data_IF_356846034778
#
_entry.id   IF_356846034778
#
_cell.length_a   1.000
_cell.length_b   1.000
_cell.length_c   1.000
_cell.angle_alpha   90.00
_cell.angle_beta   90.00
_cell.angle_gamma   90.00
#
_symmetry.space_group_name_H-M   'P 1'
#
loop_
_entity.id
_entity.type
_entity.pdbx_description
1 polymer ?
#
# COMPACT_ATOMS: atom_id res chain seq x y z
N UNK A 1 10.40 -24.97 -20.39
CA UNK A 1 9.39 -25.97 -21.00
C UNK A 1 8.37 -25.76 -19.87
N UNK A 2 7.32 -25.06 -20.29
CA UNK A 2 6.14 -24.04 -19.33
C UNK A 2 5.50 -25.03 -18.51
N UNK A 3 5.67 -24.20 -17.39
CA UNK A 3 4.95 -24.68 -16.28
C UNK A 3 3.21 -24.26 -16.53
N UNK A 4 2.35 -25.84 -17.14
CA UNK A 4 0.91 -25.46 -17.01
C UNK A 4 0.47 -25.13 -16.02
N UNK A 5 0.00 -24.38 -15.52
CA UNK A 5 -0.57 -23.96 -14.24
C UNK A 5 -1.83 -25.07 -14.16
N UNK A 6 -1.68 -25.44 -12.33
CA UNK A 6 -2.99 -26.76 -12.26
C UNK A 6 -4.03 -26.21 -11.76
N UNK A 7 -5.23 -26.96 -12.02
CA UNK A 7 -6.84 -26.54 -12.39
C UNK A 7 -6.81 -26.21 -10.68
N UNK A 8 -6.06 -27.23 -9.47
CA UNK A 8 -5.94 -27.00 -8.08
C UNK A 8 -5.38 -25.42 -7.72
N UNK A 9 -4.55 -25.10 -8.53
CA UNK A 9 -3.96 -23.75 -8.83
C UNK A 9 -4.92 -22.45 -8.84
N UNK A 10 -5.64 -22.63 -9.95
CA UNK A 10 -6.66 -21.70 -10.07
C UNK A 10 -7.27 -21.54 -9.07
N UNK A 11 -7.94 -22.59 -8.57
CA UNK A 11 -8.85 -22.83 -7.43
C UNK A 11 -8.31 -21.72 -5.93
N UNK A 12 -7.08 -22.28 -5.64
CA UNK A 12 -6.23 -21.54 -4.77
C UNK A 12 -6.32 -19.96 -5.28
N UNK A 13 -5.96 -19.56 -6.12
CA UNK A 13 -5.64 -18.35 -6.63
C UNK A 13 -7.26 -17.61 -6.15
N UNK A 14 -8.48 -18.00 -6.85
CA UNK A 14 -9.48 -17.72 -6.61
C UNK A 14 -10.19 -17.38 -5.75
N UNK A 15 -9.81 -18.57 -4.32
CA UNK A 15 -10.16 -18.44 -3.28
C UNK A 15 -9.05 -17.14 -2.66
N UNK A 16 -8.30 -17.04 -2.72
CA UNK A 16 -7.50 -15.94 -2.49
C UNK A 16 -7.78 -14.48 -2.78
N UNK A 17 -8.11 -14.43 -4.31
CA UNK A 17 -8.56 -12.89 -4.80
C UNK A 17 -9.90 -12.88 -3.92
N UNK A 18 -10.87 -13.46 -3.71
CA UNK A 18 -12.05 -14.08 -2.76
C UNK A 18 -11.98 -13.65 -1.35
N UNK A 19 -10.68 -13.94 -0.83
CA UNK A 19 -10.42 -13.02 0.61
C UNK A 19 -9.76 -11.79 0.45
N UNK A 20 -8.93 -11.65 -0.36
CA UNK A 20 -8.83 -10.37 -0.54
C UNK A 20 -9.55 -9.22 -0.84
N UNK A 21 -10.58 -9.82 -1.33
CA UNK A 21 -11.56 -8.64 -1.59
C UNK A 21 -12.44 -8.49 -0.41
N UNK A 22 -12.80 -9.52 0.58
CA UNK A 22 -13.31 -9.68 1.75
C UNK A 22 -12.99 -8.37 2.44
N UNK A 23 -11.34 -8.19 2.74
CA UNK A 23 -10.70 -7.84 3.36
C UNK A 23 -10.42 -5.81 2.69
N UNK A 24 -10.81 -5.61 1.44
CA UNK A 24 -10.83 -4.50 0.46
C UNK A 24 -12.15 -4.05 1.19
N UNK A 25 -12.98 -4.70 1.26
CA UNK A 25 -14.60 -4.16 1.34
C UNK A 25 -14.57 -3.78 2.82
N UNK A 26 -14.02 -4.53 3.89
CA UNK A 26 -14.37 -4.12 5.39
C UNK A 26 -13.29 -3.18 5.73
N UNK A 27 -12.13 -2.82 4.89
CA UNK A 27 -11.61 -1.51 5.01
C UNK A 27 -12.03 -0.54 4.63
N UNK A 28 -12.75 -0.71 3.21
CA UNK A 28 -13.58 1.00 3.24
C UNK A 28 -15.10 1.12 4.07
N UNK A 29 -15.17 0.23 4.65
CA UNK A 29 -16.54 0.28 5.66
C UNK A 29 -15.96 1.26 7.15
N UNK A 30 -14.93 0.57 7.63
CA UNK A 30 -14.25 1.93 8.42
C UNK A 30 -13.96 3.55 8.02
N UNK A 31 -14.01 3.52 6.70
CA UNK A 31 -13.42 4.63 6.28
C UNK A 31 -14.96 5.08 5.70
N UNK A 32 -15.52 6.89 5.25
CA UNK A 32 -16.21 7.61 5.09
C UNK A 32 -16.71 6.95 3.37
N UNK A 33 -18.00 6.31 3.91
CA UNK A 33 -18.98 5.69 2.82
C UNK A 33 -19.22 6.25 1.44
N UNK A 34 -19.04 7.91 1.61
CA UNK A 34 -19.05 7.99 0.45
C UNK A 34 -17.96 8.84 -0.31
N UNK A 35 -17.32 9.11 0.47
CA UNK A 35 -16.02 9.86 -0.04
C UNK A 35 -14.21 8.92 -0.03
N UNK A 36 -14.93 7.50 0.33
CA UNK A 36 -13.75 7.10 1.49
C UNK A 36 -12.24 7.46 1.63
N UNK A 37 -10.98 7.27 1.44
CA UNK A 37 -9.68 8.19 2.09
C UNK A 37 -9.54 9.27 1.44
N UNK A 38 -9.37 10.24 2.30
CA UNK A 38 -8.89 11.63 1.81
C UNK A 38 -7.38 11.18 1.25
N UNK A 39 -6.48 10.26 1.20
CA UNK A 39 -5.41 10.12 1.23
C UNK A 39 -5.27 9.25 0.09
N UNK A 40 -6.45 8.62 -0.92
CA UNK A 40 -6.12 7.54 -1.56
C UNK A 40 -7.29 7.33 -2.67
N UNK A 41 -7.58 7.02 -3.97
CA UNK A 41 -8.60 7.03 -4.62
C UNK A 41 -8.20 5.50 -5.23
N UNK A 42 -8.68 4.50 -4.49
CA UNK A 42 -8.83 2.74 -5.05
C UNK A 42 -7.22 2.99 -4.79
N UNK A 43 -6.55 2.26 -5.75
CA UNK A 43 -4.83 1.69 -5.28
C UNK A 43 -3.99 3.20 -5.54
N UNK A 44 -3.76 3.82 -6.09
CA UNK A 44 -3.81 5.20 -5.87
C UNK A 44 -3.94 6.17 -5.19
N UNK A 45 -2.77 7.45 -5.24
CA UNK A 45 -2.70 8.36 -4.65
C UNK A 45 -3.73 9.19 -4.72
N UNK A 46 -4.90 9.94 -3.85
CA UNK A 46 -5.76 11.13 -4.10
C UNK A 46 -5.37 12.83 -4.50
N UNK A 47 -5.33 13.08 -5.37
CA UNK A 47 -5.12 14.73 -5.58
C UNK A 47 -4.73 15.23 -4.30
N UNK A 48 -5.36 15.47 -3.46
CA UNK A 48 -5.19 15.93 -2.00
C UNK A 48 -3.41 15.21 -1.83
N UNK A 49 -3.44 13.67 -1.48
CA UNK A 49 -1.96 13.30 -1.11
C UNK A 49 -0.95 14.05 -2.33
N UNK A 50 -1.06 14.00 -3.19
CA UNK A 50 -0.05 13.92 -4.46
C UNK A 50 -0.12 15.41 -3.96
N UNK A 51 -0.80 16.26 -3.96
CA UNK A 51 -0.55 17.77 -3.93
C UNK A 51 0.55 18.33 -2.30
N UNK A 52 0.31 17.40 -1.38
CA UNK A 52 0.67 17.07 -0.07
C UNK A 52 1.76 16.90 -0.39
N UNK A 53 2.10 15.65 -0.73
CA UNK A 53 3.62 14.89 -1.02
C UNK A 53 4.52 16.06 -1.58
N UNK A 54 4.05 16.56 -2.45
CA UNK A 54 4.54 17.85 -3.45
C UNK A 54 5.19 19.16 -2.43
N UNK A 55 4.34 19.81 -1.60
CA UNK A 55 4.23 20.75 -1.06
C UNK A 55 4.53 20.97 0.40
N UNK A 56 4.51 20.09 1.16
CA UNK A 56 4.57 19.74 2.33
C UNK A 56 5.71 18.99 2.83
N UNK A 57 7.16 19.47 3.44
CA UNK A 57 7.90 18.61 3.65
C UNK A 57 7.65 17.52 4.76
N UNK A 58 7.06 18.01 5.86
CA UNK A 58 6.14 17.46 7.27
C UNK A 58 4.84 17.77 7.08
N UNK A 59 3.98 16.40 7.02
CA UNK A 59 3.06 15.98 7.77
C UNK A 59 2.54 16.00 9.16
N UNK A 60 1.51 16.34 9.57
CA UNK A 60 1.05 15.70 11.23
C UNK A 60 -1.05 15.89 11.37
N UNK A 61 -1.31 15.50 12.04
CA UNK A 61 -2.93 15.86 12.54
C UNK A 61 -2.88 17.05 12.72
N UNK A 62 -1.98 17.21 14.60
CA UNK A 62 -1.68 18.56 14.52
C UNK A 62 -0.32 19.14 14.69
N UNK A 63 -0.06 20.59 14.57
CA UNK A 63 0.72 21.12 14.96
C UNK A 63 1.88 20.88 16.59
N UNK A 64 0.69 20.53 17.37
CA UNK A 64 1.03 20.13 18.82
C UNK A 64 1.91 18.39 18.97
N UNK A 65 1.78 17.81 18.30
CA UNK A 65 2.57 16.73 17.78
C UNK A 65 4.19 16.93 17.94
N UNK A 66 4.62 18.03 17.40
CA UNK A 66 5.84 18.37 17.59
C UNK A 66 6.39 18.60 19.02
N UNK A 67 5.56 18.81 20.13
CA UNK A 67 5.92 18.91 21.26
C UNK A 67 6.61 17.61 21.63
N UNK A 68 6.07 16.73 20.92
CA UNK A 68 7.06 15.03 21.08
C UNK A 68 8.19 14.45 20.68
N UNK A 69 8.62 15.26 19.66
CA UNK A 69 10.19 15.75 19.27
C UNK A 69 11.36 16.74 20.20
N UNK A 70 12.55 16.04 20.33
CA UNK A 70 13.32 17.28 20.28
C UNK A 70 13.72 18.22 19.90
N UNK A 71 13.85 19.50 20.13
CA UNK A 71 13.95 20.81 19.42
C UNK A 71 15.23 20.88 18.62
N UNK A 72 16.05 19.76 18.87
CA UNK A 72 17.10 19.26 17.94
C UNK A 72 17.26 17.87 16.80
N UNK A 73 15.41 17.74 17.15
CA UNK A 73 15.31 16.35 16.24
C UNK A 73 15.30 16.44 14.56
N UNK A 74 16.21 15.86 13.91
CA UNK A 74 15.92 15.98 12.41
C UNK A 74 15.07 15.11 11.60
N UNK A 75 14.52 15.65 11.04
CA UNK A 75 13.16 14.45 10.42
C UNK A 75 14.12 14.34 8.81
N UNK A 76 14.43 12.81 9.22
CA UNK A 76 14.57 12.71 7.07
C UNK A 76 13.09 12.04 6.56
N UNK A 77 13.26 12.14 5.24
CA UNK A 77 11.85 11.17 4.38
C UNK A 77 12.60 9.82 4.86
N UNK A 78 11.74 9.00 4.81
CA UNK A 78 12.29 7.47 4.64
C UNK A 78 12.44 7.25 3.08
N UNK A 79 13.60 6.64 2.83
CA UNK A 79 14.04 7.13 1.59
C UNK A 79 13.58 6.03 0.46
N UNK A 80 12.90 6.83 -0.16
CA UNK A 80 11.77 6.45 -1.30
C UNK A 80 11.70 5.14 -1.88
N UNK A 81 11.24 4.09 -1.27
CA UNK A 81 10.72 3.12 -2.08
C UNK A 81 9.52 3.73 -2.61
N UNK A 82 9.49 4.05 -3.73
CA UNK A 82 9.01 4.13 -4.76
C UNK A 82 7.71 3.60 -4.18
N UNK A 83 6.31 3.67 -3.99
CA UNK A 83 5.45 3.51 -3.68
C UNK A 83 5.28 1.65 -4.75
N UNK A 84 5.73 1.07 -4.26
CA UNK A 84 5.33 -0.64 -4.67
C UNK A 84 3.87 -0.70 -4.71
N UNK A 85 2.84 -0.46 -5.26
CA UNK A 85 1.53 0.13 -5.42
C UNK A 85 0.99 -0.79 -4.02
N UNK A 86 1.05 -1.26 -2.93
CA UNK A 86 0.68 -1.82 -2.29
C UNK A 86 0.42 -3.30 -2.66
N UNK A 87 1.51 -3.71 -3.14
CA UNK A 87 1.77 -4.98 -3.49
C UNK A 87 1.82 -5.74 -2.53
N UNK A 88 0.88 -6.76 -2.54
CA UNK A 88 0.69 -7.68 -1.21
C UNK A 88 2.24 -7.98 -1.23
N UNK A 89 2.71 -8.13 0.27
CA UNK A 89 4.27 -8.66 0.56
C UNK A 89 4.28 -10.09 0.13
N UNK A 90 3.72 -10.79 0.22
CA UNK A 90 2.86 -12.35 -0.63
C UNK A 90 2.91 -12.33 -1.58
N UNK A 91 2.45 -11.30 -2.50
CA UNK A 91 2.36 -11.43 -4.27
C UNK A 91 4.62 -11.21 -4.61
N UNK A 92 4.91 -10.81 -4.14
CA UNK A 92 6.26 -10.24 -4.47
C UNK A 92 7.39 -11.75 -4.17
N UNK A 93 6.90 -12.12 -2.78
CA UNK A 93 7.42 -13.37 -3.05
C UNK A 93 7.00 -14.62 -3.33
N UNK A 94 6.36 -15.23 -4.24
CA UNK A 94 5.67 -15.35 -5.38
C UNK A 94 5.95 -15.43 -6.97
N UNK A 95 6.38 -14.63 -6.80
CA UNK A 95 6.66 -13.79 -8.42
C UNK A 95 8.24 -13.63 -8.86
N UNK A 96 9.01 -13.32 -7.47
CA UNK A 96 10.55 -12.91 -6.96
C UNK A 96 11.08 -14.52 -7.66
N UNK A 97 11.16 -15.44 -7.46
CA UNK A 97 11.70 -16.92 -7.35
C UNK A 97 11.78 -17.24 -8.88
N UNK A 98 11.81 -17.09 -9.91
CA UNK A 98 12.41 -17.31 -10.93
C UNK A 98 12.98 -16.68 -12.22
N UNK A 99 14.18 -15.50 -11.59
CA UNK A 99 14.92 -15.25 -12.09
C UNK A 99 16.65 -15.53 -11.50
N UNK A 100 16.96 -16.13 -10.70
CA UNK A 100 17.94 -16.88 -9.79
C UNK A 100 18.27 -17.91 -10.36
N UNK A 101 18.29 -18.19 -11.71
CA UNK A 101 18.97 -19.33 -12.41
C UNK A 101 19.55 -18.59 -14.22
N UNK A 102 20.05 -17.93 -14.17
CA UNK A 102 20.89 -17.86 -15.30
C UNK A 102 22.72 -17.64 -15.12
#
# INVERSE_FOLDING_TARGET
MGLTRNEDDKDLLDSLEAEVSRWRDIQEHVINANFGSIFRAGTALSKFASSMKRHADLYMSSVDNLRFYSVEQRFYPDGGHESVPFIDPLLDYIIGDDDALT
#
